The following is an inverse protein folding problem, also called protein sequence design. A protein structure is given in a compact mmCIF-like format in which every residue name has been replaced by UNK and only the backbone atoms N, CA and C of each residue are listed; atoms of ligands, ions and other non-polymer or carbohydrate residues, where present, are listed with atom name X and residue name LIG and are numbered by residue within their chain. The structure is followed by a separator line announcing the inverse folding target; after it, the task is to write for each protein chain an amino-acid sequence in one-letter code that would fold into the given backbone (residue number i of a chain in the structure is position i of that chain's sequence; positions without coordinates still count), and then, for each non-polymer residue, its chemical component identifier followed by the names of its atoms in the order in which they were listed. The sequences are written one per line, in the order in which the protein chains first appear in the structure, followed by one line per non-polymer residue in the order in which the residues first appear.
data_IF_263005727751
#
_entry.id   IF_263005727751
#
_cell.length_a   1.000
_cell.length_b   1.000
_cell.length_c   1.000
_cell.angle_alpha   90.00
_cell.angle_beta   90.00
_cell.angle_gamma   90.00
#
_symmetry.space_group_name_H-M   'P 1'
#
loop_
_entity.id
_entity.type
_entity.pdbx_description
1 polymer ?
#
# COMPACT_ATOMS: atom_id res chain seq x y z
N UNK A 1 -16.40 19.79 -20.27
CA UNK A 1 -17.54 18.83 -20.28
C UNK A 1 -17.43 17.80 -19.19
N UNK A 2 -16.98 16.60 -19.54
CA UNK A 2 -16.83 15.51 -18.57
C UNK A 2 -15.39 15.02 -18.52
N UNK A 3 -14.85 14.90 -17.31
CA UNK A 3 -13.48 14.45 -17.13
C UNK A 3 -13.42 13.36 -16.05
N UNK A 4 -12.53 12.39 -16.26
CA UNK A 4 -12.38 11.29 -15.31
C UNK A 4 -11.17 11.51 -14.40
N UNK A 5 -11.40 11.46 -13.09
CA UNK A 5 -10.34 11.65 -12.11
C UNK A 5 -9.21 10.66 -12.34
N UNK A 6 -7.98 11.10 -12.08
CA UNK A 6 -6.81 10.26 -12.25
C UNK A 6 -6.45 9.54 -10.96
N UNK A 7 -6.32 8.22 -11.04
CA UNK A 7 -5.99 7.42 -9.87
C UNK A 7 -4.47 7.29 -9.69
N UNK A 8 -4.06 6.96 -8.47
CA UNK A 8 -2.64 6.82 -8.16
C UNK A 8 -2.40 5.52 -7.40
N UNK A 9 -1.21 4.96 -7.56
CA UNK A 9 -0.86 3.73 -6.88
C UNK A 9 0.44 3.88 -6.10
N UNK A 10 0.51 3.23 -4.95
CA UNK A 10 1.69 3.28 -4.12
C UNK A 10 2.45 1.98 -4.22
N UNK A 11 3.77 2.06 -4.14
CA UNK A 11 4.60 0.87 -4.23
C UNK A 11 5.10 0.48 -2.86
N UNK A 12 4.52 -0.59 -2.32
CA UNK A 12 4.89 -1.09 -1.01
C UNK A 12 5.50 -2.49 -1.08
N UNK A 13 6.62 -2.66 -0.38
CA UNK A 13 7.33 -3.94 -0.35
C UNK A 13 8.14 -4.08 0.94
N UNK A 14 8.75 -5.24 1.12
CA UNK A 14 9.53 -5.48 2.32
C UNK A 14 8.70 -5.89 3.51
N UNK A 15 7.44 -6.26 3.28
CA UNK A 15 6.55 -6.65 4.35
C UNK A 15 6.98 -8.01 4.94
N UNK A 16 6.64 -8.27 6.21
CA UNK A 16 6.99 -9.52 6.89
C UNK A 16 6.42 -10.76 6.18
N UNK A 17 6.91 -11.92 6.57
CA UNK A 17 6.47 -13.18 5.98
C UNK A 17 5.15 -13.63 6.62
N UNK A 18 4.76 -12.96 7.71
CA UNK A 18 3.53 -13.28 8.42
C UNK A 18 2.42 -12.26 8.10
N UNK A 19 2.75 -11.27 7.26
CA UNK A 19 1.79 -10.23 6.90
C UNK A 19 0.84 -10.72 5.79
N UNK A 20 -0.45 -10.47 5.98
CA UNK A 20 -1.46 -10.88 5.01
C UNK A 20 -2.23 -9.66 4.51
N UNK A 21 -3.11 -9.89 3.54
CA UNK A 21 -3.90 -8.81 2.98
C UNK A 21 -4.73 -8.10 4.04
N UNK A 22 -5.31 -8.87 4.95
CA UNK A 22 -6.12 -8.27 6.01
C UNK A 22 -5.29 -7.33 6.86
N UNK A 23 -4.06 -7.74 7.16
CA UNK A 23 -3.17 -6.92 7.97
C UNK A 23 -2.79 -5.62 7.25
N UNK A 24 -2.44 -5.74 5.97
CA UNK A 24 -2.06 -4.58 5.17
C UNK A 24 -3.22 -3.61 5.00
N UNK A 25 -4.40 -4.16 4.73
CA UNK A 25 -5.60 -3.36 4.53
C UNK A 25 -5.85 -2.50 5.77
N UNK A 26 -5.62 -3.08 6.94
CA UNK A 26 -5.81 -2.38 8.20
C UNK A 26 -4.88 -1.18 8.28
N UNK A 27 -3.66 -1.37 7.79
CA UNK A 27 -2.65 -0.31 7.80
C UNK A 27 -3.03 0.86 6.90
N UNK A 28 -3.54 0.55 5.70
CA UNK A 28 -3.93 1.60 4.74
C UNK A 28 -5.00 2.52 5.32
N UNK A 29 -5.99 1.96 5.97
CA UNK A 29 -7.05 2.77 6.55
C UNK A 29 -6.51 3.69 7.66
N UNK A 30 -5.45 3.27 8.33
CA UNK A 30 -4.86 4.08 9.39
C UNK A 30 -4.37 5.44 8.88
N UNK A 31 -3.81 5.43 7.69
CA UNK A 31 -3.29 6.65 7.08
C UNK A 31 -4.33 7.34 6.21
N UNK A 32 -5.35 6.59 5.79
CA UNK A 32 -6.41 7.14 4.97
C UNK A 32 -7.53 6.15 4.80
N UNK A 33 -8.08 6.08 3.60
CA UNK A 33 -9.16 5.14 3.32
C UNK A 33 -8.77 4.22 2.17
N UNK A 34 -8.67 2.93 2.46
CA UNK A 34 -8.29 1.95 1.45
C UNK A 34 -9.46 1.70 0.50
N UNK A 35 -9.30 2.14 -0.75
CA UNK A 35 -10.35 1.98 -1.75
C UNK A 35 -10.08 0.76 -2.63
N UNK A 36 -8.81 0.54 -2.96
CA UNK A 36 -8.41 -0.58 -3.79
C UNK A 36 -7.16 -1.24 -3.23
N UNK A 37 -7.21 -2.54 -3.03
CA UNK A 37 -6.07 -3.27 -2.49
C UNK A 37 -5.93 -4.63 -3.15
N UNK A 38 -4.75 -4.90 -3.67
CA UNK A 38 -4.50 -6.18 -4.34
C UNK A 38 -3.20 -6.78 -3.83
N UNK A 39 -3.21 -8.08 -3.57
CA UNK A 39 -2.03 -8.77 -3.09
C UNK A 39 -1.46 -9.68 -4.17
N UNK A 40 -0.22 -9.39 -4.58
CA UNK A 40 0.45 -10.17 -5.61
C UNK A 40 0.66 -11.62 -5.17
N UNK A 41 0.05 -12.52 -5.93
CA UNK A 41 0.16 -13.95 -5.66
C UNK A 41 -0.03 -14.77 -6.93
N UNK A 42 0.60 -15.93 -6.97
CA UNK A 42 0.51 -16.82 -8.13
C UNK A 42 -0.78 -17.65 -8.07
N UNK A 43 -0.97 -18.51 -9.06
CA UNK A 43 -2.15 -19.36 -9.12
C UNK A 43 -2.22 -20.26 -7.89
N UNK A 44 -1.06 -20.54 -7.31
CA UNK A 44 -0.98 -21.38 -6.12
C UNK A 44 -1.68 -20.73 -4.92
N UNK A 45 -1.91 -19.42 -5.00
CA UNK A 45 -2.56 -18.73 -3.90
C UNK A 45 -1.59 -18.36 -2.80
N UNK A 46 -0.32 -18.18 -3.17
CA UNK A 46 0.71 -17.83 -2.21
C UNK A 46 0.85 -16.30 -2.10
N UNK A 47 0.51 -15.69 -0.94
CA UNK A 47 0.61 -14.24 -0.78
C UNK A 47 2.06 -13.78 -0.74
N UNK A 48 2.29 -12.51 -1.09
CA UNK A 48 3.64 -11.99 -1.10
C UNK A 48 3.72 -10.56 -0.56
N UNK A 49 4.84 -10.26 0.10
CA UNK A 49 5.08 -8.94 0.67
C UNK A 49 5.13 -7.79 -0.33
N UNK A 50 5.00 -8.10 -1.61
CA UNK A 50 5.04 -7.07 -2.64
C UNK A 50 3.63 -6.88 -3.19
N UNK A 51 3.14 -5.65 -3.15
CA UNK A 51 1.80 -5.35 -3.64
C UNK A 51 1.59 -3.85 -3.79
N UNK A 52 0.50 -3.47 -4.46
CA UNK A 52 0.19 -2.05 -4.66
C UNK A 52 -1.21 -1.70 -4.15
N UNK A 53 -1.37 -0.47 -3.65
CA UNK A 53 -2.65 0.00 -3.13
C UNK A 53 -2.94 1.44 -3.53
N UNK A 54 -4.02 1.65 -4.27
CA UNK A 54 -4.43 2.98 -4.71
C UNK A 54 -5.24 3.72 -3.65
N UNK A 55 -5.01 5.03 -3.54
CA UNK A 55 -5.72 5.86 -2.57
C UNK A 55 -6.83 6.68 -3.20
N UNK A 56 -7.87 6.93 -2.42
CA UNK A 56 -9.02 7.71 -2.87
C UNK A 56 -8.58 9.01 -3.53
N UNK A 57 -7.57 9.67 -2.97
CA UNK A 57 -7.10 10.93 -3.54
C UNK A 57 -5.57 10.95 -3.63
N UNK A 58 -5.02 12.06 -4.12
CA UNK A 58 -3.58 12.21 -4.26
C UNK A 58 -2.96 12.73 -2.97
N UNK A 59 -3.64 13.68 -2.34
CA UNK A 59 -3.18 14.27 -1.10
C UNK A 59 -3.08 13.24 0.01
N UNK A 60 -4.08 12.38 0.10
CA UNK A 60 -4.10 11.35 1.13
C UNK A 60 -2.88 10.45 1.01
N UNK A 61 -2.61 9.97 -0.20
CA UNK A 61 -1.46 9.12 -0.43
C UNK A 61 -0.15 9.85 -0.16
N UNK A 62 -0.09 11.12 -0.52
CA UNK A 62 1.10 11.93 -0.33
C UNK A 62 1.43 12.13 1.15
N UNK A 63 0.43 12.44 1.96
CA UNK A 63 0.66 12.63 3.38
C UNK A 63 0.94 11.30 4.05
N UNK A 64 0.34 10.24 3.50
CA UNK A 64 0.50 8.90 4.03
C UNK A 64 1.90 8.33 3.78
N UNK A 65 2.43 8.56 2.58
CA UNK A 65 3.76 8.06 2.23
C UNK A 65 4.87 8.64 3.09
N UNK A 66 4.81 9.93 3.38
CA UNK A 66 5.84 10.56 4.20
C UNK A 66 5.85 9.99 5.62
N UNK A 67 4.67 9.85 6.20
CA UNK A 67 4.54 9.31 7.54
C UNK A 67 4.74 7.80 7.57
N UNK A 68 4.48 7.13 6.45
CA UNK A 68 4.63 5.68 6.37
C UNK A 68 6.04 5.27 5.96
N UNK A 69 6.85 6.23 5.51
CA UNK A 69 8.21 5.92 5.09
C UNK A 69 9.07 5.52 6.28
N UNK A 70 9.51 4.27 6.28
CA UNK A 70 10.34 3.77 7.36
C UNK A 70 9.52 3.13 8.47
N UNK A 71 8.23 2.96 8.24
CA UNK A 71 7.35 2.36 9.23
C UNK A 71 7.80 0.96 9.61
N UNK A 72 7.87 0.70 10.90
CA UNK A 72 8.30 -0.60 11.40
C UNK A 72 7.14 -1.56 11.56
N UNK A 73 7.22 -2.68 10.87
CA UNK A 73 6.18 -3.70 10.93
C UNK A 73 6.81 -5.01 11.37
N UNK A 74 6.42 -5.48 12.55
CA UNK A 74 6.96 -6.71 13.08
C UNK A 74 8.47 -6.63 13.15
N UNK A 75 8.95 -5.46 13.61
CA UNK A 75 10.38 -5.20 13.74
C UNK A 75 11.08 -5.14 12.39
N UNK A 76 10.32 -5.12 11.29
CA UNK A 76 10.89 -5.07 9.96
C UNK A 76 10.72 -3.67 9.33
N UNK A 77 11.59 -3.34 8.39
CA UNK A 77 11.51 -2.04 7.72
C UNK A 77 10.97 -2.18 6.31
N UNK A 78 9.93 -1.40 6.02
CA UNK A 78 9.31 -1.42 4.70
C UNK A 78 9.59 -0.15 3.91
N UNK A 79 9.54 -0.27 2.59
CA UNK A 79 9.79 0.86 1.70
C UNK A 79 8.51 1.25 0.96
N UNK A 80 8.20 2.54 0.97
CA UNK A 80 7.00 3.04 0.30
C UNK A 80 7.33 4.24 -0.57
N UNK A 81 6.92 4.18 -1.83
CA UNK A 81 7.18 5.27 -2.77
C UNK A 81 5.99 5.48 -3.70
N UNK A 82 5.81 6.72 -4.14
CA UNK A 82 4.71 7.07 -5.04
C UNK A 82 5.04 6.70 -6.49
N UNK A 83 4.01 6.33 -7.23
CA UNK A 83 4.16 5.93 -8.62
C UNK A 83 3.73 7.07 -9.55
N UNK A 84 4.64 7.50 -10.41
CA UNK A 84 4.36 8.58 -11.36
C UNK A 84 3.76 9.78 -10.65
#
# INVERSE_FOLDING_TARGET
GSHMLEKHKLFISGLPFSCTKEELEEICKAHGTVKDLRLVTNRAGKPKGLAYVEYENESQASQAVMKMDGMTIKENIIKVAISN
#
